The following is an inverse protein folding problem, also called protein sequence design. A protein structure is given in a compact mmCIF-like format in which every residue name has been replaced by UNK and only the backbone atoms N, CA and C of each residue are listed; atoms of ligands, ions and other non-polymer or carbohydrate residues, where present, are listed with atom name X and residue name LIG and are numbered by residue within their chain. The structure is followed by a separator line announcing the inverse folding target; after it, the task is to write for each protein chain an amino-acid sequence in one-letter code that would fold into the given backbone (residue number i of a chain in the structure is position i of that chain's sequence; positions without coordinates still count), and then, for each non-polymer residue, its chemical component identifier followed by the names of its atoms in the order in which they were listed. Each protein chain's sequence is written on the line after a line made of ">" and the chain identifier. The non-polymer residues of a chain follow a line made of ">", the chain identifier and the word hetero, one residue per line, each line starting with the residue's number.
data_IF_949688190940
#
_entry.id   IF_949688190940
#
_cell.length_a   1.000
_cell.length_b   1.000
_cell.length_c   1.000
_cell.angle_alpha   90.00
_cell.angle_beta   90.00
_cell.angle_gamma   90.00
#
_symmetry.space_group_name_H-M   'P 1'
#
loop_
_entity.id
_entity.type
_entity.pdbx_description
1 polymer ?
#
# COMPACT_ATOMS: atom_id res chain seq x y z
N UNK A 1 -21.12 -2.49 19.54
CA UNK A 1 -19.98 -1.61 19.27
C UNK A 1 -18.86 -2.23 17.76
N UNK A 2 -18.57 -1.26 17.21
CA UNK A 2 -18.10 -2.09 15.39
C UNK A 2 -16.64 -2.04 16.57
N UNK A 3 -16.24 -3.39 16.10
CA UNK A 3 -14.51 -3.39 16.11
C UNK A 3 -13.71 -2.87 15.15
N UNK A 4 -13.30 -1.23 14.73
CA UNK A 4 -12.57 -1.13 13.92
C UNK A 4 -11.12 -1.44 14.01
N UNK A 5 -11.08 -2.42 13.51
CA UNK A 5 -9.70 -3.06 14.03
C UNK A 5 -8.66 -2.54 12.90
N UNK A 6 -8.40 -1.28 13.44
CA UNK A 6 -7.01 -0.32 13.01
C UNK A 6 -5.83 -1.19 13.72
N UNK A 7 -5.40 -1.94 12.52
CA UNK A 7 -3.98 -2.67 12.31
C UNK A 7 -2.99 -1.40 11.79
N UNK A 8 -2.34 -1.25 13.06
CA UNK A 8 -1.06 -0.20 12.70
C UNK A 8 0.14 -0.98 11.95
N UNK A 9 1.08 -0.29 11.33
CA UNK A 9 2.22 -0.59 10.85
C UNK A 9 3.31 0.22 10.78
N UNK A 10 4.79 -0.64 11.30
CA UNK A 10 5.82 0.04 11.30
C UNK A 10 6.10 0.34 9.92
N UNK A 11 7.73 1.29 9.71
CA UNK A 11 8.05 1.27 8.46
C UNK A 11 8.73 -0.25 8.21
N UNK A 12 9.21 -1.03 9.05
CA UNK A 12 9.94 -2.13 8.51
C UNK A 12 8.60 -3.08 8.24
N UNK A 13 7.77 -3.48 8.40
CA UNK A 13 6.47 -4.06 8.31
C UNK A 13 5.91 -3.61 7.03
N UNK A 14 5.75 -2.42 6.68
CA UNK A 14 4.85 -2.14 5.79
C UNK A 14 6.08 -2.18 3.98
N UNK A 15 7.05 -2.16 4.72
CA UNK A 15 8.27 -2.29 3.43
C UNK A 15 7.93 -3.94 2.87
N UNK A 16 7.71 -4.82 4.03
CA UNK A 16 7.72 -6.12 3.84
C UNK A 16 6.84 -6.27 2.45
N UNK A 17 5.70 -5.56 2.36
CA UNK A 17 4.50 -5.43 1.26
C UNK A 17 4.90 -4.76 -0.27
N UNK A 18 5.95 -5.24 -0.36
CA UNK A 18 6.38 -4.64 -1.89
C UNK A 18 6.64 -5.09 -3.51
N UNK A 19 5.31 -6.33 -3.25
CA UNK A 19 5.32 -7.52 -4.57
C UNK A 19 4.12 -7.35 -5.14
N UNK A 20 3.67 -7.73 -6.57
CA UNK A 20 2.29 -7.43 -7.39
C UNK A 20 1.20 -8.08 -6.20
N UNK A 21 1.37 -9.13 -5.42
CA UNK A 21 0.41 -9.89 -5.08
C UNK A 21 0.26 -9.66 -3.07
N UNK A 22 0.95 -8.82 -3.15
CA UNK A 22 1.21 -8.00 -1.67
C UNK A 22 1.53 -6.29 -2.06
N UNK A 23 0.71 -5.48 -1.51
CA UNK A 23 1.26 -4.36 -2.12
C UNK A 23 0.68 -3.45 -1.62
N UNK A 24 1.03 -2.80 -0.27
CA UNK A 24 0.54 -2.00 0.68
C UNK A 24 1.59 -0.35 0.35
N UNK A 25 0.41 0.78 0.18
CA UNK A 25 1.21 1.91 0.32
C UNK A 25 0.99 3.02 1.52
N UNK A 26 1.56 3.70 1.96
CA UNK A 26 1.16 4.92 2.88
C UNK A 26 1.17 5.89 1.70
N UNK A 27 -0.35 6.75 2.72
CA UNK A 27 -0.66 7.86 1.75
C UNK A 27 -1.19 8.65 3.10
N UNK A 28 -0.10 9.98 3.45
CA UNK A 28 -0.75 10.72 4.52
C UNK A 28 -0.73 10.00 5.41
N UNK A 29 -0.15 9.37 6.13
CA UNK A 29 0.09 8.49 6.93
C UNK A 29 -1.00 7.23 7.43
N UNK A 30 -1.67 6.97 6.07
CA UNK A 30 -2.64 5.86 6.12
C UNK A 30 -2.35 5.06 5.40
N UNK A 31 -2.41 3.66 5.52
CA UNK A 31 -1.40 2.39 4.70
C UNK A 31 -3.07 2.27 4.07
N UNK A 32 -2.71 1.51 2.83
CA UNK A 32 -4.09 0.99 1.73
C UNK A 32 -3.33 -0.20 0.86
N UNK A 33 -4.06 -1.05 1.00
CA UNK A 33 -3.93 -2.19 0.37
C UNK A 33 -4.38 -1.91 -1.43
N UNK A 34 -3.74 -1.59 -1.93
CA UNK A 34 -3.75 -1.78 -3.43
C UNK A 34 -3.70 -3.02 -4.74
N UNK A 35 -3.13 -3.86 -3.78
CA UNK A 35 -2.92 -5.09 -4.92
C UNK A 35 -4.14 -5.82 -5.61
N UNK A 36 -5.12 -5.45 -5.46
CA UNK A 36 -6.26 -5.41 -6.33
C UNK A 36 -6.42 -4.44 -7.46
N UNK A 37 -6.40 -3.33 -7.01
CA UNK A 37 -6.09 -1.86 -8.02
C UNK A 37 -4.89 -1.95 -8.90
N UNK A 38 -4.17 -2.90 -8.87
CA UNK A 38 -2.50 -2.69 -9.59
C UNK A 38 -2.63 -2.70 -10.47
N UNK A 39 -3.99 -3.90 -11.55
CA UNK A 39 -4.24 -4.42 -12.70
C UNK A 39 -5.07 -3.45 -13.19
N UNK A 40 -5.88 -2.46 -12.67
CA UNK A 40 -6.75 -1.52 -13.07
C UNK A 40 -5.76 0.36 -12.74
N UNK A 41 -4.77 0.52 -12.47
CA UNK A 41 -4.38 1.32 -12.46
C UNK A 41 -4.26 2.49 -13.41
N UNK A 42 -4.73 3.43 -13.88
CA UNK A 42 -4.51 4.21 -15.27
C UNK A 42 -3.03 4.44 -15.23
N UNK A 43 -1.95 5.09 -14.89
CA UNK A 43 -0.76 4.95 -14.59
C UNK A 43 0.06 3.86 -15.01
N UNK A 44 -0.43 2.97 -15.51
CA UNK A 44 0.13 1.47 -15.33
C UNK A 44 0.61 0.80 -14.24
N UNK A 45 1.09 -0.38 -13.89
CA UNK A 45 1.38 -1.82 -12.87
C UNK A 45 2.74 -1.04 -12.25
N UNK A 46 3.86 -0.19 -13.07
CA UNK A 46 5.03 -0.24 -13.14
C UNK A 46 5.10 1.38 -12.21
N UNK A 47 4.08 2.10 -12.25
CA UNK A 47 4.05 3.19 -11.25
C UNK A 47 3.83 2.96 -10.32
N UNK A 48 2.53 1.90 -9.78
CA UNK A 48 2.56 1.51 -8.60
C UNK A 48 3.44 0.21 -7.54
N UNK A 49 4.06 -0.03 -8.68
CA UNK A 49 4.97 -1.48 -7.72
C UNK A 49 6.32 -0.25 -7.73
N UNK A 50 7.01 1.00 -8.33
CA UNK A 50 7.87 1.46 -7.55
C UNK A 50 7.26 1.91 -6.34
N UNK A 51 6.66 2.44 -5.98
CA UNK A 51 5.88 2.73 -4.24
C UNK A 51 5.68 2.02 -3.58
N UNK A 52 5.78 0.67 -3.75
CA UNK A 52 5.31 -1.00 -3.02
C UNK A 52 5.73 -0.62 -1.94
N UNK A 53 5.15 -0.89 -0.49
CA UNK A 53 6.02 -0.39 0.58
C UNK A 53 6.65 0.80 1.38
N UNK A 54 6.09 1.78 0.77
CA UNK A 54 6.68 3.15 1.26
C UNK A 54 5.20 3.99 0.98
N UNK A 55 5.60 5.41 1.49
CA UNK A 55 5.20 6.48 1.56
C UNK A 55 5.18 6.69 0.34
N UNK A 56 3.97 7.14 -0.53
CA UNK A 56 4.23 7.75 -1.76
C UNK A 56 3.04 9.30 -1.69
N UNK A 57 3.43 9.46 -0.65
CA UNK A 57 2.65 11.30 -0.16
C UNK A 57 3.54 11.98 -1.26
N UNK A 58 3.55 13.05 -2.31
CA UNK A 58 4.57 14.41 -2.41
C UNK A 58 4.76 15.21 -1.09
#
# INVERSE_FOLDING_TARGET
>A
MGVDNETTFTWQELAKHNTAGDLLVAIRGNVYDVTRFLKRHPGGMDTLLLGAGRDVTP
#
